data_IF_511708707210
#
_entry.id   IF_511708707210
#
_cell.length_a   1.000
_cell.length_b   1.000
_cell.length_c   1.000
_cell.angle_alpha   90.00
_cell.angle_beta   90.00
_cell.angle_gamma   90.00
#
_symmetry.space_group_name_H-M   'P 1'
#
loop_
_entity.id
_entity.type
_entity.pdbx_description
1 polymer ?
#
# COMPACT_ATOMS: atom_id res chain seq x y z
N UNK A 1 2.90 -13.15 -18.63
CA UNK A 1 3.09 -14.41 -17.60
C UNK A 1 1.65 -14.09 -16.82
N UNK A 2 0.66 -15.58 -16.35
CA UNK A 2 -0.91 -15.23 -15.92
C UNK A 2 -1.21 -16.14 -15.34
N UNK A 3 -1.43 -16.18 -13.96
CA UNK A 3 -2.26 -16.70 -13.14
C UNK A 3 -3.59 -16.56 -12.39
N UNK A 4 -4.44 -17.75 -12.09
CA UNK A 4 -5.73 -18.57 -12.24
C UNK A 4 -6.41 -18.19 -10.79
N UNK A 5 -7.28 -17.33 -10.71
CA UNK A 5 -7.54 -17.15 -9.35
C UNK A 5 -8.99 -17.99 -9.37
N UNK A 6 -8.71 -19.35 -8.32
CA UNK A 6 -10.11 -20.07 -7.67
C UNK A 6 -11.09 -19.16 -7.08
N UNK A 7 -12.47 -18.66 -7.66
CA UNK A 7 -13.55 -18.51 -6.21
C UNK A 7 -14.93 -19.55 -6.82
N UNK A 8 -14.86 -19.95 -5.25
CA UNK A 8 -16.20 -20.40 -5.19
C UNK A 8 -16.24 -20.49 -3.19
N UNK A 9 -17.02 -20.26 -2.54
CA UNK A 9 -17.63 -20.41 -1.48
C UNK A 9 -19.28 -19.48 -1.31
N UNK A 10 -20.34 -20.21 -1.86
CA UNK A 10 -21.66 -19.96 -1.84
C UNK A 10 -21.82 -20.29 -0.05
N UNK A 11 -22.33 -19.29 0.57
CA UNK A 11 -23.55 -19.55 1.11
C UNK A 11 -24.16 -18.03 1.56
N UNK A 12 -25.79 -18.03 0.73
CA UNK A 12 -26.52 -16.85 0.92
C UNK A 12 -26.64 -16.71 2.35
N UNK A 13 -26.13 -15.59 3.25
CA UNK A 13 -26.69 -14.83 4.25
C UNK A 13 -26.98 -13.46 4.61
N UNK A 14 -28.26 -13.09 4.72
CA UNK A 14 -27.71 -11.71 4.98
C UNK A 14 -27.03 -10.62 5.58
N UNK A 15 -26.16 -10.14 4.72
CA UNK A 15 -25.05 -9.26 4.85
C UNK A 15 -25.56 -7.71 5.08
N UNK A 16 -26.24 -7.46 6.63
CA UNK A 16 -26.28 -6.22 7.36
C UNK A 16 -24.96 -6.49 6.73
N UNK A 17 -24.24 -5.00 6.12
CA UNK A 17 -23.25 -4.52 5.76
C UNK A 17 -22.69 -3.62 6.41
N UNK A 18 -22.26 -5.13 8.21
CA UNK A 18 -21.04 -3.88 9.31
C UNK A 18 -19.92 -2.99 8.20
N UNK A 19 -19.93 -2.26 7.97
CA UNK A 19 -19.16 -1.18 7.54
C UNK A 19 -17.94 -1.86 7.80
N UNK A 20 -16.97 -2.17 6.70
CA UNK A 20 -15.39 -3.14 6.87
C UNK A 20 -15.16 -1.95 7.82
N UNK A 21 -14.34 -3.23 8.93
CA UNK A 21 -13.84 -2.60 9.91
C UNK A 21 -12.47 -1.69 9.31
N UNK A 22 -12.45 -0.40 10.16
CA UNK A 22 -11.66 0.04 9.72
C UNK A 22 -10.00 -0.45 9.87
N UNK A 23 -9.03 -0.42 8.27
CA UNK A 23 -7.96 -0.86 8.98
C UNK A 23 -7.04 -0.50 10.15
N UNK A 24 -6.52 -0.97 10.71
CA UNK A 24 -6.17 -0.36 12.39
C UNK A 24 -4.69 0.39 12.21
N UNK A 25 -4.25 0.45 11.12
CA UNK A 25 -2.99 1.27 11.02
C UNK A 25 -3.59 2.79 10.65
N UNK A 26 -4.78 3.25 10.45
CA UNK A 26 -5.27 4.39 9.94
C UNK A 26 -5.41 5.14 11.08
N UNK A 27 -4.52 6.47 10.71
CA UNK A 27 -4.36 7.53 12.07
C UNK A 27 -2.93 7.14 12.87
N UNK A 28 -2.50 6.41 12.75
CA UNK A 28 -1.05 5.79 13.66
C UNK A 28 0.02 6.76 12.96
N UNK A 29 1.07 7.18 13.98
CA UNK A 29 1.90 7.84 13.24
C UNK A 29 2.89 6.56 12.66
N UNK A 30 3.22 7.04 11.56
CA UNK A 30 4.63 6.13 10.07
C UNK A 30 5.43 6.04 11.14
N UNK A 31 6.03 4.87 11.20
CA UNK A 31 6.86 4.36 11.74
C UNK A 31 8.16 4.50 10.97
N UNK A 32 8.18 4.17 9.63
CA UNK A 32 9.56 4.57 8.58
C UNK A 32 8.81 3.81 7.50
N UNK A 33 9.49 4.59 6.35
CA UNK A 33 8.79 4.05 4.77
C UNK A 33 9.71 3.69 4.24
N UNK A 34 9.68 2.44 3.77
CA UNK A 34 11.08 1.71 3.01
C UNK A 34 10.01 1.65 1.26
N UNK A 35 10.70 1.41 0.31
CA UNK A 35 10.78 1.13 -0.91
C UNK A 35 11.45 -0.44 -1.13
N UNK A 36 10.58 -0.99 -1.58
CA UNK A 36 11.64 -2.25 -2.08
C UNK A 36 10.67 -2.85 -3.47
N UNK A 37 12.08 -3.21 -3.97
CA UNK A 37 11.54 -4.08 -5.32
C UNK A 37 10.77 -5.47 -5.28
N UNK A 38 9.97 -5.50 -5.70
CA UNK A 38 9.48 -7.47 -5.66
C UNK A 38 10.32 -8.10 -6.16
N UNK A 39 11.24 -7.60 -7.44
CA UNK A 39 12.23 -8.27 -7.63
C UNK A 39 13.10 -7.37 -8.62
N UNK A 40 14.35 -7.95 -8.56
CA UNK A 40 15.29 -7.03 -9.11
C UNK A 40 16.09 -5.65 -8.05
N UNK A 41 16.49 -4.79 -8.61
CA UNK A 41 16.99 -3.74 -7.98
C UNK A 41 16.26 -2.75 -8.37
N UNK A 42 16.28 -1.69 -7.25
CA UNK A 42 15.59 -0.29 -7.27
C UNK A 42 16.17 0.67 -8.29
N UNK A 43 15.21 1.10 -9.01
CA UNK A 43 16.16 2.15 -10.12
C UNK A 43 17.35 3.03 -9.13
N UNK A 44 18.32 3.52 -9.67
CA UNK A 44 19.59 4.08 -9.12
C UNK A 44 19.05 5.52 -8.85
N UNK A 45 17.75 6.22 -9.14
CA UNK A 45 17.08 7.26 -8.49
C UNK A 45 17.00 7.59 -7.46
N UNK A 46 17.04 8.45 -6.78
CA UNK A 46 16.63 8.60 -5.54
C UNK A 46 14.84 8.52 -5.69
N UNK A 47 14.29 8.20 -4.73
CA UNK A 47 12.62 7.71 -5.14
C UNK A 47 12.34 8.66 -3.83
N UNK A 48 12.67 8.26 -2.80
CA UNK A 48 12.29 8.88 -1.15
C UNK A 48 11.67 10.44 -1.30
N UNK A 49 13.04 11.54 -1.95
CA UNK A 49 11.84 12.50 -2.64
C UNK A 49 10.46 12.74 -2.82
N UNK A 50 10.28 11.44 -3.74
CA UNK A 50 8.98 12.04 -4.15
C UNK A 50 7.74 11.48 -3.68
N UNK A 51 8.23 11.04 -2.41
CA UNK A 51 6.75 10.63 -0.92
C UNK A 51 6.61 12.19 -0.52
N UNK A 52 5.44 11.91 -0.35
CA UNK A 52 4.91 12.85 0.51
C UNK A 52 4.50 12.29 2.18
N UNK A 53 4.33 11.01 1.84
CA UNK A 53 4.57 10.42 3.46
C UNK A 53 6.01 10.18 4.35
N UNK A 54 5.86 10.67 5.31
CA UNK A 54 7.23 10.34 6.01
C UNK A 54 7.25 10.04 7.53
N UNK A 55 7.92 9.46 8.17
CA UNK A 55 8.11 8.96 9.22
C UNK A 55 8.02 9.90 10.48
N UNK A 56 6.76 9.95 11.13
CA UNK A 56 6.07 10.58 12.38
C UNK A 56 4.71 11.28 12.12
N UNK A 57 4.40 11.30 10.73
CA UNK A 57 3.46 11.70 10.31
C UNK A 57 1.84 10.46 10.37
N UNK A 58 0.53 11.26 10.27
CA UNK A 58 -0.34 10.30 10.46
C UNK A 58 -0.52 9.82 9.34
N UNK A 59 -0.41 8.10 9.10
CA UNK A 59 -0.85 7.16 8.01
C UNK A 59 -2.51 7.97 7.76
N UNK A 60 -2.45 7.99 6.44
CA UNK A 60 -3.43 8.21 5.47
C UNK A 60 -3.63 8.10 3.74
N UNK A 61 -4.60 7.53 4.13
CA UNK A 61 -4.81 6.82 2.84
C UNK A 61 -4.65 7.80 1.61
N UNK A 62 -5.01 8.56 1.76
CA UNK A 62 -5.48 9.66 0.85
C UNK A 62 -3.36 10.42 0.29
N UNK A 63 -3.03 10.08 1.29
CA UNK A 63 -1.50 10.46 1.06
C UNK A 63 -0.48 9.55 0.48
N UNK A 64 -0.83 8.22 0.73
CA UNK A 64 -0.69 6.94 0.46
C UNK A 64 -0.81 6.75 -1.30
N UNK A 65 -2.01 6.62 -1.75
CA UNK A 65 -2.51 7.18 -2.92
C UNK A 65 -1.99 7.85 -3.47
N UNK A 66 -1.44 8.91 -3.47
CA UNK A 66 -0.83 10.14 -4.03
C UNK A 66 0.40 9.33 -4.18
N UNK A 67 0.55 9.16 -3.55
CA UNK A 67 2.62 8.44 -3.26
C UNK A 67 2.61 7.71 -4.58
N UNK A 68 1.36 6.51 -4.31
CA UNK A 68 1.28 5.51 -5.02
C UNK A 68 1.35 5.83 -6.76
N UNK A 69 0.44 6.90 -6.93
CA UNK A 69 -0.20 7.88 -8.38
C UNK A 69 1.94 8.12 -8.90
N UNK A 70 2.28 8.96 -8.07
CA UNK A 70 3.43 9.33 -8.15
C UNK A 70 4.73 8.92 -8.74
N UNK A 71 4.77 7.54 -8.10
CA UNK A 71 5.85 6.32 -8.13
C UNK A 71 5.33 5.71 -9.74
N UNK A 72 4.26 5.33 -9.91
CA UNK A 72 3.66 4.80 -11.21
C UNK A 72 3.62 5.92 -12.47
N UNK A 73 3.26 7.22 -12.15
CA UNK A 73 3.73 8.44 -13.34
C UNK A 73 5.08 8.23 -13.67
N UNK A 74 5.77 8.27 -12.80
CA UNK A 74 7.10 7.91 -13.19
C UNK A 74 7.60 7.01 -14.43
N UNK A 75 6.68 5.82 -14.76
CA UNK A 75 6.56 5.34 -16.22
C UNK A 75 8.21 3.63 -15.45
N UNK A 76 8.64 4.01 -14.40
CA UNK A 76 9.89 3.03 -14.05
C UNK A 76 9.27 2.05 -13.56
N UNK A 77 8.11 2.04 -12.95
CA UNK A 77 7.44 0.63 -12.59
C UNK A 77 6.42 0.04 -13.57
N UNK A 78 5.81 -1.24 -13.43
CA UNK A 78 5.21 -1.60 -13.89
C UNK A 78 3.40 -1.83 -12.99
N UNK A 79 3.56 -1.84 -12.03
CA UNK A 79 2.81 -2.15 -11.08
C UNK A 79 3.82 -1.31 -9.32
N UNK A 80 2.44 -0.60 -8.80
CA UNK A 80 3.05 -0.09 -7.38
C UNK A 80 2.13 -0.58 -6.34
N UNK A 81 2.65 -0.62 -5.13
CA UNK A 81 1.98 -1.44 -4.38
C UNK A 81 2.14 -0.88 -2.97
N UNK A 82 1.49 -0.74 -1.73
CA UNK A 82 1.59 -0.26 -0.76
C UNK A 82 1.42 -1.30 0.24
N UNK A 83 1.80 -1.86 1.20
CA UNK A 83 1.73 -2.79 2.72
C UNK A 83 1.99 -1.76 3.78
N UNK A 84 1.67 -2.06 4.89
CA UNK A 84 1.37 -1.46 5.81
C UNK A 84 1.68 -2.69 7.51
N UNK A 85 2.65 -2.84 7.89
CA UNK A 85 2.95 -3.92 8.84
C UNK A 85 3.16 -2.60 9.81
N UNK A 86 3.12 -3.81 11.06
CA UNK A 86 2.88 -3.39 12.68
C UNK A 86 4.47 -3.26 12.81
N UNK A 87 5.09 -2.03 13.35
CA UNK A 87 5.99 -2.06 13.52
C UNK A 87 6.72 -2.45 15.22
N UNK A 88 7.61 -3.22 14.45
CA UNK A 88 8.40 -3.97 15.77
C UNK A 88 9.39 -2.83 16.48
N UNK A 89 9.15 -2.86 17.74
CA UNK A 89 10.07 -1.57 18.90
C UNK A 89 11.26 -2.23 18.79
#
# INVERSE_FOLDING_TARGET
MSLVALALCGVAYAQEAAAPARPWYLGLPVGQVNLEASGGELPDENLEPLLQARQGDRYSVQVIRSDLAVLYSTGLFSEVLAEAEPGVA
#
